data_IF_065920513533
#
_entry.id   IF_065920513533
#
_cell.length_a   1.000
_cell.length_b   1.000
_cell.length_c   1.000
_cell.angle_alpha   90.00
_cell.angle_beta   90.00
_cell.angle_gamma   90.00
#
_symmetry.space_group_name_H-M   'P 1'
#
loop_
_entity.id
_entity.type
_entity.pdbx_description
1 polymer ?
#
# COMPACT_ATOMS: atom_id res chain seq x y z
N UNK A 1 2.60 33.71 16.60
CA UNK A 1 1.62 32.94 15.65
C UNK A 1 2.48 32.82 14.52
N UNK A 2 3.29 31.82 14.96
CA UNK A 2 4.17 31.52 13.79
C UNK A 2 3.53 31.02 12.69
N UNK A 3 3.53 31.94 11.16
CA UNK A 3 2.83 31.82 9.91
C UNK A 3 3.29 30.50 9.72
N UNK A 4 2.71 29.18 9.52
CA UNK A 4 3.34 27.84 8.80
C UNK A 4 3.50 28.18 7.27
N UNK A 5 4.49 28.75 6.60
CA UNK A 5 4.32 29.18 5.48
C UNK A 5 4.72 27.55 4.56
N UNK A 6 3.73 27.06 3.72
CA UNK A 6 3.95 25.70 3.40
C UNK A 6 4.66 25.87 2.21
N UNK A 7 5.88 25.28 2.06
CA UNK A 7 6.94 25.11 1.03
C UNK A 7 6.73 23.91 0.28
N UNK A 8 6.67 23.85 -0.84
CA UNK A 8 6.37 23.21 -1.78
C UNK A 8 7.22 21.90 -1.87
N UNK A 9 7.05 20.42 -1.61
CA UNK A 9 8.32 19.48 -1.89
C UNK A 9 9.24 19.98 -2.98
N UNK A 10 10.67 19.30 -2.62
CA UNK A 10 11.44 19.15 -3.80
C UNK A 10 11.20 18.61 -4.93
N UNK A 11 11.78 18.24 -6.28
CA UNK A 11 11.29 17.75 -7.28
C UNK A 11 11.77 16.26 -6.79
N UNK A 12 12.81 16.20 -6.67
CA UNK A 12 13.00 14.51 -5.63
C UNK A 12 12.20 14.06 -4.86
N UNK A 13 11.45 14.69 -3.91
CA UNK A 13 10.82 14.63 -2.96
C UNK A 13 9.15 13.74 -3.97
N UNK A 14 8.84 14.88 -4.97
CA UNK A 14 7.42 15.00 -5.59
C UNK A 14 7.54 13.60 -6.79
N UNK A 15 9.13 12.88 -7.10
CA UNK A 15 9.05 12.10 -8.00
C UNK A 15 9.35 10.97 -7.42
N UNK A 16 9.34 10.82 -5.93
CA UNK A 16 9.08 9.89 -4.36
C UNK A 16 7.53 9.75 -4.65
N UNK A 17 7.14 10.86 -4.19
CA UNK A 17 5.66 10.80 -4.31
C UNK A 17 4.72 10.33 -5.37
N UNK A 18 5.39 10.56 -6.71
CA UNK A 18 4.31 10.10 -8.00
C UNK A 18 4.66 8.77 -8.00
N UNK A 19 5.72 7.92 -7.65
CA UNK A 19 6.07 7.15 -7.51
C UNK A 19 5.07 5.69 -6.97
N UNK A 20 5.00 6.67 -5.73
CA UNK A 20 4.37 5.77 -4.42
C UNK A 20 2.21 5.72 -4.86
N UNK A 21 2.36 7.16 -5.46
CA UNK A 21 0.84 6.82 -5.73
C UNK A 21 0.29 5.91 -7.09
N UNK A 22 1.26 6.16 -7.94
CA UNK A 22 0.83 4.86 -9.16
C UNK A 22 1.06 3.68 -8.38
N UNK A 23 1.79 3.11 -7.46
CA UNK A 23 2.01 2.18 -7.15
C UNK A 23 0.40 1.30 -6.14
N UNK A 24 -0.09 2.67 -5.53
CA UNK A 24 -1.17 2.88 -4.88
C UNK A 24 -2.17 2.49 -5.77
N UNK A 25 -2.72 3.27 -7.24
CA UNK A 25 -3.71 3.16 -7.77
C UNK A 25 -3.36 1.97 -8.14
N UNK A 26 -2.22 1.09 -8.95
CA UNK A 26 -2.25 -0.43 -8.93
C UNK A 26 -2.71 -1.63 -8.37
N UNK A 27 -2.12 -1.08 -6.98
CA UNK A 27 -3.04 -2.11 -5.60
C UNK A 27 -4.59 -1.41 -5.46
N UNK A 28 -4.93 -0.66 -5.89
CA UNK A 28 -6.48 -0.37 -5.41
C UNK A 28 -7.25 -0.89 -6.81
N UNK A 29 -7.13 -0.87 -8.23
CA UNK A 29 -7.37 -1.49 -9.18
C UNK A 29 -7.37 -3.34 -8.75
N UNK A 30 -6.31 -3.68 -8.81
CA UNK A 30 -6.05 -5.06 -8.43
C UNK A 30 -7.02 -5.74 -7.36
N UNK A 31 -6.71 -5.14 -6.11
CA UNK A 31 -8.08 -4.90 -4.83
C UNK A 31 -9.34 -5.14 -5.85
N UNK A 32 -9.76 -4.22 -6.36
CA UNK A 32 -11.30 -4.14 -6.91
C UNK A 32 -11.28 -5.42 -7.78
N UNK A 33 -10.43 -5.99 -8.97
CA UNK A 33 -10.47 -7.11 -9.26
C UNK A 33 -10.96 -8.20 -8.73
N UNK A 34 -9.96 -8.61 -7.46
CA UNK A 34 -10.17 -9.91 -6.48
C UNK A 34 -11.24 -9.60 -5.80
N UNK A 35 -12.25 -8.16 -5.64
CA UNK A 35 -13.17 -8.48 -4.69
C UNK A 35 -14.14 -8.79 -5.75
N UNK A 36 -14.32 -8.09 -7.06
CA UNK A 36 -15.15 -8.92 -7.72
C UNK A 36 -15.00 -10.47 -8.71
N UNK A 37 -14.25 -11.24 -8.33
CA UNK A 37 -13.59 -12.36 -8.32
C UNK A 37 -14.53 -13.16 -7.27
N UNK A 38 -14.65 -12.52 -6.09
CA UNK A 38 -15.52 -12.77 -5.01
C UNK A 38 -14.62 -13.62 -3.53
N UNK A 39 -13.73 -12.60 -3.64
CA UNK A 39 -12.39 -12.48 -2.84
C UNK A 39 -12.62 -11.49 -1.62
N UNK A 40 -12.43 -11.69 -0.07
CA UNK A 40 -13.10 -10.48 0.98
C UNK A 40 -11.93 -10.27 1.65
N UNK A 41 -12.34 -8.79 1.89
CA UNK A 41 -11.10 -8.05 2.13
C UNK A 41 -11.32 -7.93 3.80
N UNK A 42 -10.12 -8.45 4.37
CA UNK A 42 -9.90 -8.22 5.55
C UNK A 42 -9.64 -6.83 6.50
N UNK A 43 -9.33 -7.07 8.09
CA UNK A 43 -9.01 -5.86 8.22
C UNK A 43 -8.26 -5.92 8.50
N UNK A 44 -7.02 -7.32 8.62
CA UNK A 44 -5.32 -7.47 8.25
C UNK A 44 -4.51 -6.63 7.45
N UNK A 45 -4.02 -6.00 7.50
CA UNK A 45 -2.88 -5.70 6.62
C UNK A 45 -1.56 -6.85 6.73
N UNK A 46 -0.83 -6.51 5.57
CA UNK A 46 0.05 -7.46 5.21
C UNK A 46 1.42 -6.95 6.04
N UNK A 47 2.35 -7.47 6.94
CA UNK A 47 3.41 -7.00 7.81
C UNK A 47 4.29 -6.95 6.91
N UNK A 48 4.61 -7.29 5.26
CA UNK A 48 5.69 -6.98 4.63
C UNK A 48 5.61 -5.37 3.78
N UNK A 49 4.02 -5.01 3.41
CA UNK A 49 4.25 -4.31 2.62
C UNK A 49 3.07 -3.24 3.21
N UNK A 50 2.32 -3.19 4.08
CA UNK A 50 1.07 -1.90 4.86
C UNK A 50 -0.04 -2.63 4.14
N UNK A 51 -0.23 -3.16 3.42
CA UNK A 51 -1.46 -3.31 1.96
C UNK A 51 -2.63 -4.33 2.61
N UNK A 52 -3.48 -3.76 2.80
CA UNK A 52 -4.59 -4.83 3.49
C UNK A 52 -5.12 -6.21 3.15
N UNK A 53 -5.26 -7.25 3.20
CA UNK A 53 -4.93 -8.62 3.19
C UNK A 53 -6.54 -8.80 2.40
N UNK A 54 -6.43 -9.62 1.68
CA UNK A 54 -7.88 -10.00 0.91
C UNK A 54 -7.86 -11.90 1.34
N UNK A 55 -8.73 -12.62 1.73
CA UNK A 55 -9.13 -13.54 1.89
C UNK A 55 -9.82 -14.66 0.88
N UNK A 56 -9.30 -15.48 0.07
CA UNK A 56 -10.32 -16.27 -0.99
C UNK A 56 -11.16 -17.44 -0.80
N UNK A 57 -11.37 -18.13 -1.37
CA UNK A 57 -12.58 -19.06 -1.19
C UNK A 57 -12.61 -20.59 -0.37
N UNK A 58 -11.08 -20.50 -0.19
CA UNK A 58 -10.55 -21.50 0.59
C UNK A 58 -10.13 -21.29 2.20
N UNK A 59 -10.44 -19.56 2.27
CA UNK A 59 -10.14 -19.04 3.57
C UNK A 59 -8.31 -18.85 3.89
N UNK A 60 -7.93 -18.78 2.60
CA UNK A 60 -6.46 -18.37 2.63
C UNK A 60 -6.44 -17.33 2.66
N UNK A 61 -5.15 -16.07 2.77
CA UNK A 61 -4.99 -15.31 3.09
C UNK A 61 -4.04 -14.56 2.05
N UNK A 62 -4.63 -13.46 1.20
CA UNK A 62 -3.91 -13.12 0.41
C UNK A 62 -3.40 -11.68 0.03
N UNK A 63 -2.31 -11.52 -0.47
CA UNK A 63 -1.92 -9.75 -0.32
C UNK A 63 -1.31 -9.67 -1.97
N UNK A 64 -2.72 -9.04 -2.40
CA UNK A 64 -2.38 -8.33 -3.86
C UNK A 64 -0.90 -7.85 -4.02
N UNK A 65 -0.65 -7.05 -3.76
CA UNK A 65 0.61 -6.12 -3.73
C UNK A 65 1.91 -6.65 -3.75
N UNK A 66 2.12 -8.37 -2.76
CA UNK A 66 3.22 -8.56 -2.66
C UNK A 66 3.61 -9.87 -3.84
N UNK A 67 2.47 -10.06 -4.38
CA UNK A 67 1.91 -11.28 -5.11
C UNK A 67 1.58 -10.80 -6.88
N UNK A 68 1.52 -9.44 -6.71
CA UNK A 68 1.70 -9.19 -8.45
C UNK A 68 2.11 -7.97 -8.52
N UNK A 69 2.73 -7.33 -7.58
CA UNK A 69 3.36 -6.17 -8.29
C UNK A 69 5.00 -5.97 -7.48
N UNK A 70 5.34 -6.62 -6.59
CA UNK A 70 6.50 -6.93 -6.00
C UNK A 70 7.39 -8.28 -6.34
N UNK A 71 7.13 -8.74 -7.56
CA UNK A 71 7.93 -9.52 -8.09
C UNK A 71 9.11 -9.02 -8.76
N UNK A 72 9.00 -7.64 -9.41
CA UNK A 72 9.77 -6.88 -10.08
C UNK A 72 10.77 -5.82 -9.59
N UNK A 73 10.79 -6.16 -8.06
CA UNK A 73 11.58 -5.05 -7.11
C UNK A 73 12.55 -5.34 -6.21
N UNK A 74 13.60 -5.38 -7.55
CA UNK A 74 15.11 -5.64 -7.22
C UNK A 74 15.59 -4.97 -6.10
N UNK A 75 15.79 -5.27 -4.94
CA UNK A 75 16.81 -5.01 -3.93
C UNK A 75 17.76 -3.72 -3.54
N UNK A 76 17.50 -2.86 -4.38
CA UNK A 76 18.65 -1.79 -4.49
C UNK A 76 18.26 -0.43 -3.94
N UNK A 77 16.98 -0.35 -2.86
CA UNK A 77 17.26 1.41 -2.52
C UNK A 77 16.55 0.95 -0.82
N UNK A 78 17.56 0.90 0.39
CA UNK A 78 17.00 1.14 1.77
C UNK A 78 16.45 2.38 1.77
N UNK A 79 14.76 2.52 1.86
CA UNK A 79 14.18 3.79 2.37
C UNK A 79 12.92 3.52 1.77
N UNK A 80 12.40 2.75 0.89
CA UNK A 80 11.06 2.63 -0.06
C UNK A 80 9.53 1.46 1.06
N UNK A 81 10.07 1.50 2.18
CA UNK A 81 9.02 0.69 2.77
C UNK A 81 7.50 1.63 3.21
N UNK A 82 6.98 1.85 2.85
CA UNK A 82 6.01 2.91 2.72
C UNK A 82 4.96 2.78 4.62
N UNK A 83 5.66 3.77 5.00
CA UNK A 83 4.51 3.68 6.36
C UNK A 83 3.60 3.20 6.19
N UNK A 84 3.17 2.50 6.96
CA UNK A 84 1.52 1.83 7.17
C UNK A 84 0.40 2.88 6.74
N UNK A 85 -0.36 3.09 5.84
CA UNK A 85 -1.14 3.47 5.90
C UNK A 85 -2.23 3.56 7.22
N UNK A 86 -2.74 5.23 7.41
CA UNK A 86 -3.21 5.00 8.68
C UNK A 86 -4.28 4.48 8.70
N UNK A 87 -4.77 3.57 7.92
CA UNK A 87 -6.48 2.63 8.36
C UNK A 87 -5.67 1.32 8.49
N UNK A 88 -4.58 0.99 8.76
CA UNK A 88 -4.02 0.18 9.17
C UNK A 88 -3.80 0.40 10.77
N UNK A 89 -3.97 1.43 11.43
CA UNK A 89 -3.68 1.44 12.51
C UNK A 89 -4.29 0.02 13.66
N UNK A 90 -3.87 -0.52 13.96
CA UNK A 90 -4.61 -1.31 15.42
C UNK A 90 -5.02 -0.12 16.08
N UNK A 91 -6.34 0.58 16.39
CA UNK A 91 -6.99 0.64 17.71
C UNK A 91 -7.42 -0.72 18.07
N UNK A 92 -6.30 -1.27 18.59
CA UNK A 92 -6.77 -2.01 20.10
C UNK A 92 -7.53 -0.94 21.01
N UNK A 93 -8.57 -0.65 20.82
CA UNK A 93 -9.34 -0.70 22.28
C UNK A 93 -10.34 -1.47 22.44
#
# INVERSE_FOLDING_TARGET
EEDFEWEPPSEAEMKVFQARRERQDKISKLMGDYLLKGYKMLSDCCDACGTILLQDKQKKNYCVACQELDSDIDKDNPGTYPTPSPFCTHTNE
#
